data_IF_549866671653
#
_entry.id   IF_549866671653
#
_cell.length_a   1.000
_cell.length_b   1.000
_cell.length_c   1.000
_cell.angle_alpha   90.00
_cell.angle_beta   90.00
_cell.angle_gamma   90.00
#
_symmetry.space_group_name_H-M   'P 1'
#
loop_
_entity.id
_entity.type
_entity.pdbx_description
1 polymer ?
#
# COMPACT_ATOMS: atom_id res chain seq x y z
N UNK A 1 -0.59 -8.88 -22.28
CA UNK A 1 -0.32 -8.61 -21.30
C UNK A 1 -1.00 -7.49 -20.60
N UNK A 2 -1.74 -7.24 -19.42
CA UNK A 2 -2.75 -5.65 -19.48
C UNK A 2 -1.81 -4.42 -19.40
N UNK A 3 -0.65 -4.80 -18.65
CA UNK A 3 0.14 -3.89 -18.36
C UNK A 3 0.91 -3.16 -19.82
N UNK A 4 1.08 -4.02 -20.50
CA UNK A 4 1.38 -3.75 -22.00
C UNK A 4 0.29 -2.78 -22.79
N UNK A 5 -1.22 -3.45 -22.52
CA UNK A 5 -2.23 -2.70 -23.12
C UNK A 5 -2.63 -1.21 -22.64
N UNK A 6 -2.27 -1.02 -21.55
CA UNK A 6 -2.55 -0.21 -21.04
C UNK A 6 -1.76 0.96 -21.28
N UNK A 7 -0.47 0.65 -21.39
CA UNK A 7 1.17 2.08 -21.55
C UNK A 7 0.17 2.28 -23.79
N UNK A 8 0.10 1.18 -24.25
CA UNK A 8 -0.40 1.62 -25.52
C UNK A 8 -1.93 2.47 -25.30
N UNK A 9 -2.72 2.44 -24.71
CA UNK A 9 -3.83 3.11 -24.78
C UNK A 9 -3.11 4.87 -23.91
N UNK A 10 -2.09 4.37 -23.24
CA UNK A 10 -1.86 6.16 -22.57
C UNK A 10 -1.26 6.72 -23.65
N UNK A 11 -0.46 5.93 -24.67
CA UNK A 11 0.34 7.10 -25.87
C UNK A 11 -0.72 7.21 -26.40
N UNK A 12 -1.30 6.49 -26.69
CA UNK A 12 -2.67 7.21 -28.06
C UNK A 12 -3.63 8.70 -27.33
N UNK A 13 -3.26 8.75 -26.11
CA UNK A 13 -4.48 9.57 -25.11
C UNK A 13 -3.04 11.28 -25.11
N UNK A 14 -1.46 10.88 -25.18
CA UNK A 14 -0.55 11.60 -25.10
C UNK A 14 0.08 11.85 -23.87
N UNK A 15 -0.64 10.84 -22.78
CA UNK A 15 -0.14 10.50 -20.86
C UNK A 15 1.19 9.78 -21.17
N UNK A 16 2.19 10.88 -20.18
CA UNK A 16 3.62 10.77 -19.84
C UNK A 16 4.01 9.66 -18.93
N UNK A 17 3.14 9.39 -17.81
CA UNK A 17 3.31 8.27 -16.50
C UNK A 17 2.12 7.40 -16.72
N UNK A 18 2.39 6.02 -16.64
CA UNK A 18 1.88 5.03 -16.10
C UNK A 18 2.12 4.87 -14.63
N UNK A 19 1.50 5.31 -13.79
CA UNK A 19 1.25 5.09 -12.24
C UNK A 19 0.68 3.48 -11.69
N UNK A 20 1.81 3.05 -11.29
CA UNK A 20 1.66 1.42 -11.40
C UNK A 20 1.29 0.80 -10.09
N UNK A 21 0.45 2.19 -8.92
CA UNK A 21 0.42 2.35 -7.56
C UNK A 21 1.43 1.51 -6.67
N UNK A 22 1.16 1.85 -5.06
CA UNK A 22 1.85 1.36 -4.22
C UNK A 22 2.18 -0.40 -4.26
N UNK A 23 3.07 -0.74 -3.44
CA UNK A 23 3.14 -2.39 -2.98
C UNK A 23 2.45 -2.29 -1.83
N UNK A 24 2.76 -3.65 -0.98
CA UNK A 24 2.51 -3.70 0.16
C UNK A 24 3.40 -3.69 0.90
N UNK A 25 3.19 -2.65 2.45
CA UNK A 25 4.27 -2.02 3.62
C UNK A 25 5.31 -1.25 2.72
N UNK A 26 5.81 -0.95 1.60
CA UNK A 26 6.83 -0.20 0.99
C UNK A 26 8.03 -1.37 1.34
N UNK A 27 7.94 -3.02 1.26
CA UNK A 27 8.55 -3.57 1.82
C UNK A 27 9.35 -4.13 0.25
N UNK A 28 10.88 -4.22 0.12
CA UNK A 28 12.06 -4.78 -1.13
C UNK A 28 11.44 -5.88 -1.04
N UNK A 29 11.41 -7.26 -0.39
CA UNK A 29 10.53 -8.13 -0.29
C UNK A 29 9.51 -8.40 -0.30
N UNK A 30 8.15 -7.37 -0.81
CA UNK A 30 7.24 -7.34 -1.58
C UNK A 30 7.25 -7.93 -2.84
N UNK A 31 6.60 -9.07 -3.05
CA UNK A 31 6.10 -9.91 -4.85
C UNK A 31 6.03 -8.53 -5.53
N UNK A 32 4.74 -7.99 -5.36
CA UNK A 32 4.10 -6.61 -5.65
C UNK A 32 4.54 -5.99 -6.27
N UNK A 33 5.08 -5.17 -4.94
CA UNK A 33 6.09 -4.03 -5.59
C UNK A 33 6.81 -4.79 -6.39
N UNK A 34 7.85 -5.84 -6.37
CA UNK A 34 9.31 -6.20 -7.36
C UNK A 34 8.81 -6.59 -8.54
N UNK A 35 7.77 -6.89 -8.85
CA UNK A 35 6.78 -7.20 -9.95
C UNK A 35 6.10 -5.78 -10.96
N UNK A 36 5.74 -4.62 -10.20
CA UNK A 36 5.89 -3.68 -11.48
C UNK A 36 6.80 -2.79 -11.28
N UNK A 37 8.41 -2.81 -10.25
CA UNK A 37 9.50 -2.21 -10.45
C UNK A 37 10.12 -2.90 -11.91
N UNK A 38 9.95 -3.99 -12.11
CA UNK A 38 10.12 -4.00 -13.16
C UNK A 38 9.85 -3.74 -14.70
N UNK A 39 8.46 -2.86 -14.57
CA UNK A 39 8.21 -1.98 -15.82
C UNK A 39 8.87 -0.83 -15.41
N UNK A 40 9.45 0.12 -14.71
CA UNK A 40 10.10 1.29 -14.24
C UNK A 40 11.01 1.64 -13.59
N UNK A 41 11.86 2.28 -13.68
CA UNK A 41 13.21 2.64 -12.51
C UNK A 41 12.28 3.62 -11.52
N UNK A 42 11.54 4.63 -12.19
CA UNK A 42 11.40 5.62 -11.20
C UNK A 42 10.40 5.34 -10.01
N UNK A 43 11.02 5.57 -8.98
CA UNK A 43 10.36 5.56 -7.77
C UNK A 43 9.74 6.71 -7.24
N UNK A 44 8.73 7.33 -6.35
CA UNK A 44 8.39 7.89 -5.83
C UNK A 44 8.17 7.99 -4.20
N UNK A 45 8.70 8.74 -3.63
CA UNK A 45 8.35 9.07 -1.96
C UNK A 45 7.18 8.96 -1.94
N UNK A 46 6.39 8.90 -0.90
CA UNK A 46 5.00 8.90 -0.79
C UNK A 46 4.96 8.88 1.27
N UNK A 47 4.02 9.32 1.91
CA UNK A 47 3.68 9.47 3.13
C UNK A 47 2.22 9.23 3.29
N UNK A 48 1.64 9.24 4.40
CA UNK A 48 0.42 8.90 4.79
C UNK A 48 0.29 9.68 6.43
N UNK A 49 -1.17 10.50 5.97
CA UNK A 49 -1.23 11.31 7.17
C UNK A 49 -2.54 9.89 8.33
N UNK A 50 -1.50 10.19 9.56
CA UNK A 50 -2.01 8.89 10.60
C UNK A 50 -3.19 10.22 11.90
N UNK A 51 -4.43 10.18 11.48
CA UNK A 51 -5.29 11.13 12.88
C UNK A 51 -6.69 10.27 12.71
N UNK A 52 -6.55 10.04 14.35
CA UNK A 52 -7.71 9.29 15.47
C UNK A 52 -9.05 10.27 15.43
N UNK A 53 -9.83 10.74 14.50
CA UNK A 53 -10.55 11.42 15.32
C UNK A 53 -11.69 11.04 16.40
N UNK A 54 -11.50 9.96 16.79
CA UNK A 54 -12.47 9.30 18.09
C UNK A 54 -11.85 8.49 18.96
N UNK A 55 -10.75 8.95 19.75
CA UNK A 55 -9.67 8.35 20.54
C UNK A 55 -10.52 6.62 21.06
N UNK A 56 -11.68 7.21 21.62
CA UNK A 56 -12.23 6.14 22.69
C UNK A 56 -12.87 4.78 21.42
N UNK A 57 -13.89 4.98 20.32
CA UNK A 57 -13.70 4.46 19.88
C UNK A 57 -12.43 3.33 19.08
N UNK A 58 -11.21 4.18 19.06
CA UNK A 58 -10.05 3.63 18.42
C UNK A 58 -9.85 2.58 19.04
N UNK A 59 -9.95 3.13 20.34
CA UNK A 59 -9.09 1.96 21.52
C UNK A 59 -10.40 0.67 21.63
N UNK A 60 -11.63 1.22 21.31
CA UNK A 60 -12.40 0.12 21.71
C UNK A 60 -11.99 -1.21 20.54
N UNK A 61 -11.71 -0.80 19.46
CA UNK A 61 -11.35 -1.44 18.20
C UNK A 61 -10.17 -1.77 18.53
N UNK A 62 -8.67 -1.57 18.96
CA UNK A 62 -7.93 -2.01 19.42
C UNK A 62 -7.83 -2.81 20.43
N UNK A 63 -8.97 -3.20 21.55
CA UNK A 63 -9.12 -3.84 22.64
C UNK A 63 -9.36 -5.09 21.82
N UNK A 64 -10.54 -4.81 21.14
CA UNK A 64 -10.92 -6.57 20.47
C UNK A 64 -10.26 -7.06 19.50
N UNK A 65 -9.16 -6.43 18.28
CA UNK A 65 -8.07 -6.64 17.77
C UNK A 65 -7.27 -7.82 19.06
N UNK A 66 -7.11 -9.29 18.55
CA UNK A 66 -6.12 -10.00 18.99
C UNK A 66 -4.55 -10.28 18.91
N UNK A 67 -4.19 -8.83 18.83
CA UNK A 67 -2.86 -8.41 18.36
C UNK A 67 -1.81 -8.74 19.56
N UNK A 68 -1.38 -9.47 19.72
CA UNK A 68 0.18 -9.52 20.93
C UNK A 68 1.02 -9.09 20.18
N UNK A 69 1.18 -8.86 18.99
CA UNK A 69 2.74 -8.95 18.47
C UNK A 69 2.21 -7.46 17.16
N UNK A 70 2.32 -5.87 18.01
CA UNK A 70 2.62 -4.87 17.13
C UNK A 70 3.17 -5.13 16.02
N UNK A 71 2.92 -5.48 14.84
CA UNK A 71 3.72 -4.74 13.15
C UNK A 71 4.11 -3.12 13.82
N UNK A 72 5.63 -2.87 14.18
CA UNK A 72 6.16 -1.71 14.19
C UNK A 72 5.35 -1.07 12.97
N UNK A 73 4.72 0.29 13.17
CA UNK A 73 4.47 1.34 11.87
C UNK A 73 3.41 0.95 11.55
N UNK A 74 2.42 -0.34 11.54
CA UNK A 74 1.11 -0.30 10.64
C UNK A 74 0.39 0.66 11.51
N UNK A 75 -0.69 1.21 10.23
CA UNK A 75 -1.69 2.27 10.89
C UNK A 75 -2.88 1.54 10.14
N UNK A 76 -4.27 1.79 10.42
CA UNK A 76 -4.76 2.06 11.80
C UNK A 76 -4.22 0.19 12.64
N UNK A 77 -3.69 0.20 13.61
CA UNK A 77 -3.33 -1.20 14.17
C UNK A 77 -4.32 -2.05 14.39
N UNK A 78 -5.67 -1.69 14.92
CA UNK A 78 -6.86 -2.67 14.93
C UNK A 78 -7.16 -3.35 13.79
N UNK A 79 -6.49 -2.88 12.88
CA UNK A 79 -6.56 -3.68 11.21
C UNK A 79 -5.92 -4.74 11.20
N UNK A 80 -4.94 -5.08 11.87
CA UNK A 80 -3.64 -6.14 11.76
C UNK A 80 -5.00 -7.43 12.12
N UNK A 81 -5.04 -8.53 11.24
CA UNK A 81 -5.46 -9.34 11.24
C UNK A 81 -4.58 -10.27 11.43
N UNK A 82 -5.00 -11.37 11.97
CA UNK A 82 -4.16 -12.40 12.73
C UNK A 82 -4.38 -13.71 11.21
N UNK A 83 -3.22 -13.93 10.64
CA UNK A 83 -3.25 -14.79 9.88
C UNK A 83 -3.57 -16.10 10.19
N UNK A 84 -4.55 -16.72 9.68
CA UNK A 84 -5.06 -18.32 10.06
C UNK A 84 -4.34 -19.39 9.20
#
# INVERSE_FOLDING_TARGET
MMIHAAILEGMKVGAKLLHLGGGVGANAHDGLFRFKKGFGQRLFPYSTLRLIHLPDVYNALKKKSSIMNTVENFFPEYRIQQDI
#
